data_IF_657026307507
#
_entry.id   IF_657026307507
#
_cell.length_a   1.000
_cell.length_b   1.000
_cell.length_c   1.000
_cell.angle_alpha   90.00
_cell.angle_beta   90.00
_cell.angle_gamma   90.00
#
_symmetry.space_group_name_H-M   'P 1'
#
loop_
_entity.id
_entity.type
_entity.pdbx_description
1 polymer ?
#
# COMPACT_ATOMS: atom_id res chain seq x y z
N UNK A 1 1.30 38.44 6.30
CA UNK A 1 0.74 37.50 4.93
C UNK A 1 0.46 35.55 5.24
N UNK A 2 -0.38 35.64 5.68
CA UNK A 2 -0.59 33.88 5.95
C UNK A 2 -0.51 33.50 4.72
N UNK A 3 0.08 32.18 4.47
CA UNK A 3 0.02 31.19 3.65
C UNK A 3 -1.49 30.62 3.22
N UNK A 4 -1.76 30.59 1.69
CA UNK A 4 -3.02 30.01 1.86
C UNK A 4 -3.67 28.81 2.42
N UNK A 5 -1.95 27.86 2.55
CA UNK A 5 -2.33 26.26 2.98
C UNK A 5 -3.30 26.45 3.99
N UNK A 6 -3.21 27.61 4.84
CA UNK A 6 -3.87 27.81 6.15
C UNK A 6 -5.41 28.12 6.57
N UNK A 7 -5.62 28.48 5.05
CA UNK A 7 -7.08 28.85 4.71
C UNK A 7 -8.18 27.93 4.16
N UNK A 8 -7.17 27.12 3.49
CA UNK A 8 -8.29 26.21 2.73
C UNK A 8 -8.92 25.06 3.71
N UNK A 9 -10.08 25.00 4.14
CA UNK A 9 -10.54 23.56 4.58
C UNK A 9 -10.41 22.66 3.59
N UNK A 10 -9.45 21.39 3.63
CA UNK A 10 -9.40 20.06 2.72
C UNK A 10 -11.05 19.63 3.20
N UNK A 11 -11.57 19.40 2.01
CA UNK A 11 -12.30 18.08 1.80
C UNK A 11 -11.88 16.58 2.45
N UNK A 12 -12.77 16.10 3.41
CA UNK A 12 -12.28 14.85 4.11
C UNK A 12 -11.43 13.62 3.24
N UNK A 13 -12.18 13.48 2.02
CA UNK A 13 -11.75 12.62 0.83
C UNK A 13 -10.60 13.29 0.30
N UNK A 14 -9.81 14.46 0.27
CA UNK A 14 -8.68 14.58 -0.10
C UNK A 14 -7.91 15.33 1.22
N UNK A 15 -7.88 14.41 2.01
CA UNK A 15 -6.90 14.42 2.92
C UNK A 15 -5.62 14.40 2.60
N UNK A 16 -5.07 14.80 1.52
CA UNK A 16 -3.04 14.67 0.86
C UNK A 16 -3.26 16.18 0.94
N UNK A 17 -2.16 16.35 1.17
CA UNK A 17 -1.41 17.33 1.07
C UNK A 17 -0.23 16.90 0.12
N UNK A 18 0.07 17.69 -1.14
CA UNK A 18 1.23 17.27 -1.86
C UNK A 18 2.62 17.88 -0.94
N UNK A 19 2.36 18.76 0.08
CA UNK A 19 3.55 19.54 0.58
C UNK A 19 4.24 18.66 1.84
N UNK A 20 3.35 18.05 2.37
CA UNK A 20 3.77 17.08 3.70
C UNK A 20 3.47 15.70 3.32
N UNK A 21 2.55 15.17 2.04
CA UNK A 21 2.25 13.49 2.18
C UNK A 21 3.41 13.16 1.06
N UNK A 22 3.98 14.20 0.32
CA UNK A 22 4.70 13.68 -1.12
C UNK A 22 6.14 12.95 -0.53
N UNK A 23 6.96 11.81 -1.45
CA UNK A 23 7.87 11.45 -1.06
C UNK A 23 9.07 11.88 -1.14
N UNK A 24 10.05 12.36 -0.60
CA UNK A 24 11.16 13.20 -1.06
C UNK A 24 12.36 12.59 -1.68
N UNK A 25 11.89 11.27 -2.00
CA UNK A 25 13.04 10.39 -2.64
C UNK A 25 12.60 9.62 -3.32
N UNK A 26 13.45 8.08 -3.63
CA UNK A 26 13.29 7.54 -4.48
C UNK A 26 11.82 6.18 -4.31
N UNK A 27 12.26 6.40 -2.36
CA UNK A 27 11.42 5.13 -1.83
C UNK A 27 10.25 5.92 -1.33
N UNK A 28 9.27 4.65 -0.88
CA UNK A 28 8.19 4.89 -0.38
C UNK A 28 8.10 3.94 0.89
N UNK A 29 7.11 4.29 1.91
CA UNK A 29 7.07 3.01 3.18
C UNK A 29 6.19 2.28 3.11
N UNK A 30 6.03 1.75 4.21
CA UNK A 30 5.10 0.58 4.55
C UNK A 30 4.11 0.90 5.96
N UNK A 31 3.15 1.95 5.80
CA UNK A 31 2.42 2.14 7.50
C UNK A 31 2.22 0.94 7.92
N UNK A 32 2.98 0.98 9.32
CA UNK A 32 2.86 0.24 10.89
C UNK A 32 1.79 0.52 10.89
N UNK A 33 0.51 -1.05 11.31
CA UNK A 33 -0.67 -0.91 11.38
C UNK A 33 -0.65 -1.43 12.83
N UNK A 34 0.18 -1.39 13.75
CA UNK A 34 0.13 -2.07 14.91
C UNK A 34 0.78 -3.60 14.67
N UNK A 35 2.12 -3.66 15.20
CA UNK A 35 2.45 -5.17 15.54
C UNK A 35 2.93 -5.96 14.26
N UNK A 36 2.79 -5.32 13.17
CA UNK A 36 3.06 -5.81 11.69
C UNK A 36 5.01 -5.11 11.16
N UNK A 37 5.30 -4.79 12.41
CA UNK A 37 6.84 -4.19 11.97
C UNK A 37 7.76 -5.44 11.28
N UNK A 38 7.49 -6.67 11.57
CA UNK A 38 8.22 -7.79 10.77
C UNK A 38 7.47 -7.80 9.42
N UNK A 39 6.33 -8.35 9.09
CA UNK A 39 6.36 -8.02 7.94
C UNK A 39 6.87 -6.59 7.03
N UNK A 40 6.31 -6.03 7.32
CA UNK A 40 6.73 -4.49 7.01
C UNK A 40 8.32 -4.40 6.36
N UNK A 41 9.15 -4.99 7.28
CA UNK A 41 10.81 -5.36 6.99
C UNK A 41 10.86 -6.09 5.99
N UNK A 42 10.38 -7.55 5.90
CA UNK A 42 10.46 -8.65 4.88
C UNK A 42 9.78 -8.08 3.66
N UNK A 43 8.57 -7.41 3.81
CA UNK A 43 8.42 -7.18 2.08
C UNK A 43 9.42 -5.69 1.93
N UNK A 44 9.76 -4.77 2.86
CA UNK A 44 10.75 -3.80 1.89
C UNK A 44 12.01 -4.85 1.55
N UNK A 45 12.60 -5.57 2.01
CA UNK A 45 13.69 -6.35 2.10
C UNK A 45 13.29 -6.96 0.55
N UNK A 46 12.47 -7.84 0.51
CA UNK A 46 11.78 -8.27 -1.14
C UNK A 46 11.70 -7.30 -2.44
N UNK A 47 11.26 -6.40 -1.42
CA UNK A 47 10.97 -5.00 -2.53
C UNK A 47 12.30 -4.37 -3.50
N UNK A 48 13.44 -4.51 -2.27
CA UNK A 48 14.64 -4.06 -2.98
C UNK A 48 15.87 -4.93 -3.76
N UNK A 49 14.74 -6.09 -3.72
CA UNK A 49 15.71 -7.45 -5.06
C UNK A 49 14.13 -7.41 -6.38
N UNK A 50 15.57 -6.30 -7.33
CA UNK A 50 14.67 -6.30 -8.41
C UNK A 50 14.19 -7.09 -9.52
N UNK A 51 14.71 -8.61 -9.61
CA UNK A 51 14.28 -9.64 -9.98
C UNK A 51 12.91 -9.96 -9.19
N UNK A 52 13.10 -10.39 -8.61
CA UNK A 52 12.19 -10.67 -7.32
C UNK A 52 10.44 -9.86 -8.05
N UNK A 53 10.60 -7.97 -7.50
CA UNK A 53 9.65 -7.86 -7.81
C UNK A 53 8.86 -7.35 -9.07
N UNK A 54 10.00 -7.23 -10.24
CA UNK A 54 9.56 -7.34 -11.69
C UNK A 54 8.85 -8.86 -12.24
N UNK A 55 9.27 -9.74 -11.31
CA UNK A 55 9.01 -10.97 -11.58
C UNK A 55 7.01 -11.20 -11.07
N UNK A 56 7.06 -10.49 -9.91
CA UNK A 56 5.98 -10.69 -9.21
C UNK A 56 4.60 -9.27 -10.04
N UNK A 57 5.17 -8.54 -10.28
CA UNK A 57 4.53 -7.33 -11.18
C UNK A 57 3.95 -8.27 -12.28
N UNK A 58 4.57 -9.32 -12.87
CA UNK A 58 4.51 -9.70 -14.03
C UNK A 58 3.78 -11.02 -13.67
N UNK A 59 3.56 -11.52 -12.88
CA UNK A 59 3.25 -12.71 -12.75
C UNK A 59 1.42 -12.75 -12.65
N UNK A 60 0.32 -13.24 -13.29
CA UNK A 60 -0.63 -13.65 -13.18
C UNK A 60 -0.88 -15.12 -13.20
N UNK A 61 -1.92 -15.01 -12.22
CA UNK A 61 -2.89 -16.22 -11.75
C UNK A 61 -3.98 -16.69 -12.39
N UNK A 62 -4.18 -16.29 -13.42
CA UNK A 62 -5.48 -16.05 -13.98
C UNK A 62 -7.09 -16.25 -12.78
N UNK A 63 -6.48 -15.85 -11.97
CA UNK A 63 -7.96 -15.66 -11.24
C UNK A 63 -8.41 -14.33 -11.08
N UNK A 64 -10.20 -14.46 -11.22
CA UNK A 64 -10.86 -13.20 -10.94
C UNK A 64 -10.96 -12.34 -9.25
N UNK A 65 -10.51 -11.56 -9.21
CA UNK A 65 -10.84 -10.81 -8.16
C UNK A 65 -12.08 -10.93 -7.08
N UNK A 66 -11.76 -11.90 -6.01
CA UNK A 66 -12.89 -12.64 -5.00
C UNK A 66 -13.29 -11.50 -3.98
N UNK A 67 -14.06 -10.38 -3.99
CA UNK A 67 -14.65 -9.39 -3.92
C UNK A 67 -15.47 -9.75 -2.10
N UNK A 68 -14.59 -9.47 -0.85
CA UNK A 68 -15.04 -9.68 0.40
C UNK A 68 -15.70 -8.08 0.63
N UNK A 69 -16.51 -8.15 1.46
CA UNK A 69 -16.69 -6.94 2.05
C UNK A 69 -16.17 -6.88 4.04
N UNK A 70 -15.49 -6.21 4.18
CA UNK A 70 -14.83 -5.90 5.23
C UNK A 70 -14.82 -4.73 5.91
N UNK A 71 -15.18 -4.37 7.50
CA UNK A 71 -15.16 -3.17 7.74
C UNK A 71 -15.75 -2.08 6.64
N UNK A 72 -16.58 -2.29 6.26
CA UNK A 72 -17.79 -1.47 5.00
C UNK A 72 -16.70 -1.07 3.91
N UNK A 73 -15.52 -2.13 3.25
CA UNK A 73 -14.80 -2.04 2.45
C UNK A 73 -15.40 -3.21 1.59
N UNK A 74 -14.81 -2.88 -0.10
CA UNK A 74 -14.71 -4.04 -0.91
C UNK A 74 -13.07 -4.56 -0.94
N UNK A 75 -12.68 -5.30 -0.82
CA UNK A 75 -11.46 -6.13 -0.45
C UNK A 75 -11.23 -6.81 -1.91
N UNK A 76 -10.56 -7.23 -2.15
CA UNK A 76 -10.39 -8.66 -3.02
C UNK A 76 -9.59 -9.38 -2.43
N UNK A 77 -9.98 -10.53 -1.59
CA UNK A 77 -9.02 -11.73 -1.30
C UNK A 77 -8.63 -12.61 -1.51
N UNK A 78 -7.49 -12.38 -2.86
CA UNK A 78 -6.71 -12.02 -3.06
C UNK A 78 -5.00 -11.86 -2.94
N UNK A 79 -4.10 -12.69 -1.76
CA UNK A 79 -2.80 -12.29 -1.43
C UNK A 79 -1.81 -11.83 -2.69
N UNK A 80 -2.24 -12.42 -3.63
CA UNK A 80 -0.84 -12.10 -4.90
C UNK A 80 -1.44 -10.75 -5.50
N UNK A 81 -2.87 -10.40 -5.59
CA UNK A 81 -3.18 -8.99 -6.09
C UNK A 81 -2.92 -8.18 -5.37
N UNK A 82 -3.05 -8.35 -3.68
CA UNK A 82 -2.47 -7.45 -3.25
C UNK A 82 -1.17 -6.82 -2.47
N UNK A 83 -0.58 -7.96 -2.87
CA UNK A 83 0.70 -8.03 -2.97
C UNK A 83 0.99 -7.16 -4.17
N UNK A 84 1.07 -6.96 -5.18
CA UNK A 84 0.97 -6.23 -6.48
C UNK A 84 0.78 -5.02 -6.22
N UNK A 85 -0.48 -4.98 -5.83
CA UNK A 85 -0.54 -3.50 -5.32
C UNK A 85 -0.03 -2.76 -4.70
N UNK A 86 0.62 -3.35 -3.40
CA UNK A 86 1.71 -2.77 -2.37
C UNK A 86 3.08 -2.88 -3.35
N UNK A 87 3.59 -3.39 -4.14
CA UNK A 87 4.84 -3.31 -4.79
C UNK A 87 4.72 -2.72 -6.01
N UNK A 88 3.52 -2.64 -6.58
CA UNK A 88 3.01 -1.22 -7.57
C UNK A 88 3.05 0.23 -7.00
N UNK A 89 2.46 0.50 -5.77
CA UNK A 89 2.16 1.36 -5.09
C UNK A 89 3.87 2.05 -4.32
N UNK A 90 4.92 1.10 -4.66
CA UNK A 90 6.53 1.72 -4.12
C UNK A 90 7.12 1.86 -5.10
N UNK A 91 6.29 1.40 -6.07
CA UNK A 91 7.54 1.86 -7.33
C UNK A 91 6.62 2.93 -8.18
N UNK A 92 5.30 3.30 -8.01
CA UNK A 92 4.86 4.26 -8.75
C UNK A 92 4.25 5.47 -8.21
N UNK A 93 3.87 5.03 -6.67
CA UNK A 93 3.55 6.13 -6.10
C UNK A 93 4.21 7.09 -5.65
N UNK A 94 3.17 8.62 -5.59
CA UNK A 94 4.64 9.79 -5.21
C UNK A 94 4.44 10.12 -3.66
N UNK A 95 2.94 8.95 -3.31
CA UNK A 95 3.12 9.26 -1.22
C UNK A 95 4.05 8.50 -0.77
N UNK A 96 4.50 9.50 0.53
CA UNK A 96 5.43 8.83 1.52
C UNK A 96 5.54 7.58 2.35
N UNK A 97 4.52 6.95 2.19
CA UNK A 97 3.91 5.58 2.34
C UNK A 97 2.53 4.90 1.96
N UNK A 98 2.85 3.57 1.92
CA UNK A 98 1.06 2.71 1.21
C UNK A 98 0.69 1.94 2.92
N UNK A 99 -0.78 2.11 2.82
CA UNK A 99 -1.53 1.70 3.95
C UNK A 99 -1.73 0.20 3.25
N UNK A 100 -1.02 -0.92 4.41
CA UNK A 100 -1.22 -2.33 4.03
C UNK A 100 -2.81 -3.10 4.72
N UNK A 101 -3.62 -1.97 4.65
CA UNK A 101 -4.91 -3.09 5.74
C UNK A 101 -5.22 -3.99 4.41
N UNK A 102 -5.64 -3.49 2.85
CA UNK A 102 -5.80 -4.39 2.36
C UNK A 102 -5.10 -5.93 2.19
N UNK A 103 -3.63 -5.60 2.14
CA UNK A 103 -3.04 -6.89 1.66
C UNK A 103 -2.92 -7.55 3.52
N UNK A 104 -2.96 -7.03 4.70
CA UNK A 104 -3.12 -7.70 6.28
C UNK A 104 -4.41 -8.60 6.30
N UNK A 105 -5.70 -7.80 5.28
CA UNK A 105 -6.49 -9.12 5.18
C UNK A 105 -6.47 -10.79 4.52
N UNK A 106 -5.73 -10.34 3.38
CA UNK A 106 -5.85 -11.24 2.26
C UNK A 106 -4.50 -12.74 3.02
N UNK A 107 -3.58 -11.64 3.83
CA UNK A 107 -2.78 -12.40 4.55
C UNK A 107 -2.64 -13.20 5.22
N UNK A 108 -3.46 -14.41 5.39
CA UNK A 108 -3.83 -15.62 6.12
C UNK A 108 -3.30 -16.56 6.32
N UNK A 109 -2.65 -16.31 7.93
CA UNK A 109 -1.52 -18.17 8.40
C UNK A 109 -2.49 -19.10 8.03
N UNK A 110 -1.57 -20.00 7.90
CA UNK A 110 -1.80 -21.07 7.49
C UNK A 110 -2.63 -22.15 8.90
N UNK A 111 -2.69 -21.34 9.65
CA UNK A 111 -3.75 -21.60 11.20
C UNK A 111 -5.35 -21.14 10.97
N UNK A 112 -5.70 -20.37 10.09
CA UNK A 112 -7.19 -19.98 9.70
C UNK A 112 -7.20 -18.43 10.16
#
# INVERSE_FOLDING_TARGET
MQPLCKQIKLHPSWMYTPSGSTRKGKYSGIRNLGCICYMNSMLQQLYHVPSFRYQLLQADDGAAPEWVEFKGRTIDDNVLHQLQRLFGHLELSEKVDYNPFEFCFSFKQLDG
#
